data_IF_288348359245
#
_entry.id   IF_288348359245
#
_cell.length_a   1.000
_cell.length_b   1.000
_cell.length_c   1.000
_cell.angle_alpha   90.00
_cell.angle_beta   90.00
_cell.angle_gamma   90.00
#
_symmetry.space_group_name_H-M   'P 1'
#
loop_
_entity.id
_entity.type
_entity.pdbx_description
1 polymer ?
#
# COMPACT_ATOMS: atom_id res chain seq x y z
N UNK A 1 -10.76 16.15 4.92
CA UNK A 1 -11.23 14.70 5.22
C UNK A 1 -10.45 13.57 4.83
N UNK A 2 -10.43 12.77 5.81
CA UNK A 2 -9.15 11.70 6.00
C UNK A 2 -9.22 10.64 4.93
N UNK A 3 -8.63 10.10 4.10
CA UNK A 3 -8.77 8.70 3.19
C UNK A 3 -8.16 7.61 4.22
N UNK A 4 -8.57 6.18 3.95
CA UNK A 4 -7.73 5.23 4.09
C UNK A 4 -7.58 4.79 2.16
N UNK A 5 -6.54 4.50 2.11
CA UNK A 5 -6.15 3.83 1.15
C UNK A 5 -5.37 2.64 1.23
N UNK A 6 -5.80 1.18 0.57
CA UNK A 6 -4.88 -0.02 1.09
C UNK A 6 -4.75 -0.80 -0.37
N UNK A 7 -3.76 -1.24 -0.26
CA UNK A 7 -3.00 -1.62 -1.88
C UNK A 7 -2.51 -3.67 -1.25
N UNK A 8 -3.75 -4.56 -1.93
CA UNK A 8 -3.68 -5.75 -1.78
C UNK A 8 -2.74 -6.16 -2.70
N UNK A 9 -1.78 -7.08 -2.31
CA UNK A 9 -1.07 -8.22 -3.40
C UNK A 9 -0.66 -9.10 -2.83
N UNK A 10 -0.40 -9.70 -4.24
CA UNK A 10 -0.13 -12.13 -3.41
C UNK A 10 1.33 -11.97 -4.18
N UNK A 11 2.43 -11.68 -2.93
CA UNK A 11 3.77 -12.11 -3.98
C UNK A 11 3.79 -14.01 -3.98
N UNK A 12 4.80 -13.93 -4.87
CA UNK A 12 4.91 -15.73 -5.21
C UNK A 12 5.78 -15.93 -3.95
N UNK A 13 5.47 -17.68 -3.80
CA UNK A 13 5.89 -17.44 -2.56
C UNK A 13 7.25 -17.44 -2.03
N UNK A 14 8.05 -18.36 -3.22
CA UNK A 14 9.60 -18.05 -2.98
C UNK A 14 10.00 -16.59 -2.84
N UNK A 15 9.30 -15.38 -2.74
CA UNK A 15 9.88 -13.82 -2.96
C UNK A 15 9.16 -13.39 -1.80
N UNK A 16 7.56 -14.07 -0.80
CA UNK A 16 7.29 -13.15 -0.47
C UNK A 16 7.94 -12.41 0.92
N UNK A 17 9.43 -13.05 1.53
CA UNK A 17 10.33 -12.32 2.27
C UNK A 17 10.64 -11.12 1.81
N UNK A 18 11.33 -11.20 0.72
CA UNK A 18 11.69 -10.01 0.36
C UNK A 18 10.33 -9.42 -0.43
N UNK A 19 9.29 -9.17 -0.64
CA UNK A 19 8.47 -8.43 -1.09
C UNK A 19 8.14 -7.62 0.32
N UNK A 20 7.73 -8.46 1.43
CA UNK A 20 7.46 -8.13 2.81
C UNK A 20 8.21 -7.16 3.57
N UNK A 21 9.87 -7.31 3.39
CA UNK A 21 10.99 -6.27 4.10
C UNK A 21 10.73 -5.10 3.43
N UNK A 22 10.77 -4.99 1.68
CA UNK A 22 10.74 -3.92 1.08
C UNK A 22 9.44 -3.04 1.51
N UNK A 23 8.48 -3.83 1.49
CA UNK A 23 7.24 -3.24 2.39
C UNK A 23 7.34 -2.36 3.59
N UNK A 24 8.45 -3.44 4.85
CA UNK A 24 8.46 -2.91 6.12
C UNK A 24 8.89 -1.45 5.78
N UNK A 25 10.18 -1.44 4.74
CA UNK A 25 10.98 0.02 4.84
C UNK A 25 9.85 0.59 4.07
N UNK A 26 9.08 1.04 3.39
CA UNK A 26 8.16 1.81 2.55
C UNK A 26 7.20 1.85 4.08
N UNK A 27 6.78 1.43 4.72
CA UNK A 27 6.13 2.04 6.31
C UNK A 27 6.80 3.13 6.94
N UNK A 28 8.32 2.73 6.94
CA UNK A 28 9.16 3.67 7.70
C UNK A 28 9.07 5.29 7.04
N UNK A 29 9.16 4.79 5.46
CA UNK A 29 9.46 6.02 4.71
C UNK A 29 8.30 6.96 4.86
N UNK A 30 7.18 6.25 4.77
CA UNK A 30 5.98 7.27 5.03
C UNK A 30 5.90 7.89 6.40
N UNK A 31 6.00 7.51 7.45
CA UNK A 31 5.99 7.89 8.58
C UNK A 31 6.61 8.43 9.11
N UNK A 32 8.18 8.64 8.52
CA UNK A 32 8.88 10.07 8.75
C UNK A 32 8.21 10.99 7.88
N UNK A 33 7.79 10.93 6.61
CA UNK A 33 7.03 12.44 5.92
C UNK A 33 6.01 13.14 6.80
N UNK A 34 5.68 12.53 7.84
CA UNK A 34 4.43 13.30 8.25
C UNK A 34 3.34 13.74 7.56
N UNK A 35 3.09 13.21 6.36
CA UNK A 35 1.70 12.99 5.47
C UNK A 35 1.06 12.14 6.25
N UNK A 36 1.29 11.20 6.42
CA UNK A 36 0.65 9.89 6.55
C UNK A 36 0.40 9.88 8.48
N UNK A 37 -1.03 10.01 8.41
CA UNK A 37 -1.51 9.82 9.95
C UNK A 37 -0.82 8.53 10.38
N UNK A 38 -1.31 7.70 9.68
CA UNK A 38 -1.20 5.99 10.25
C UNK A 38 -0.85 5.12 8.89
N UNK A 39 0.37 4.30 9.25
CA UNK A 39 0.60 3.11 8.20
C UNK A 39 1.00 1.74 8.19
N UNK A 40 0.41 1.00 7.86
CA UNK A 40 0.37 -0.46 8.14
C UNK A 40 0.47 -1.37 6.99
N UNK A 41 1.52 -2.21 7.64
CA UNK A 41 1.39 -3.96 6.77
C UNK A 41 1.02 -4.76 7.23
N UNK A 42 -0.42 -5.16 6.90
CA UNK A 42 -0.72 -6.66 7.13
C UNK A 42 -0.45 -7.51 6.23
N UNK A 43 -0.22 -8.95 6.99
CA UNK A 43 -0.56 -10.16 6.45
C UNK A 43 -2.23 -10.79 6.05
N UNK A 44 -2.52 -11.31 5.12
CA UNK A 44 -3.50 -12.00 5.49
C UNK A 44 -3.72 -13.31 4.76
N UNK A 45 -3.38 -14.12 4.90
CA UNK A 45 -2.71 -15.40 4.31
C UNK A 45 -1.53 -15.12 3.47
N UNK A 46 -2.16 -15.13 2.00
CA UNK A 46 -0.60 -14.86 1.34
C UNK A 46 -0.68 -14.13 0.64
N UNK A 47 -1.49 -13.40 1.37
CA UNK A 47 -1.41 -11.47 0.61
C UNK A 47 -0.98 -10.63 1.70
N UNK A 48 -0.44 -9.59 1.41
CA UNK A 48 0.00 -8.28 1.95
C UNK A 48 -0.40 -7.31 1.39
N UNK A 49 -1.46 -6.32 2.71
CA UNK A 49 -1.86 -5.19 2.01
C UNK A 49 -0.98 -3.82 2.98
N UNK A 50 -0.82 -2.94 1.96
CA UNK A 50 -0.36 -1.99 2.36
C UNK A 50 -1.47 -0.95 3.16
N UNK A 51 -1.76 -0.39 3.97
CA UNK A 51 -2.39 0.55 4.31
C UNK A 51 -2.01 2.06 5.09
N UNK A 52 -2.69 2.91 4.20
CA UNK A 52 -2.28 4.55 4.51
C UNK A 52 -3.55 5.22 4.96
N UNK A 53 -3.42 5.48 6.28
CA UNK A 53 -4.29 6.84 6.56
C UNK A 53 -3.87 8.44 6.24
N UNK A 54 -4.21 9.18 5.05
CA UNK A 54 -4.17 9.87 4.78
C UNK A 54 -5.24 11.49 4.74
N UNK A 55 -4.06 12.75 5.74
CA UNK A 55 -5.48 13.61 6.09
C UNK A 55 -5.92 14.27 5.02
N UNK A 56 -5.33 13.91 3.58
CA UNK A 56 -6.40 14.16 2.61
C UNK A 56 -6.76 14.16 1.21
N UNK A 57 -7.45 13.59 0.34
CA UNK A 57 -7.43 13.28 -0.85
C UNK A 57 -5.89 13.99 -1.76
N UNK A 58 -5.84 15.14 -1.49
CA UNK A 58 -4.66 16.18 -2.15
C UNK A 58 -3.39 15.25 -1.83
N UNK A 59 -3.05 14.59 -0.40
CA UNK A 59 -1.85 14.28 -0.17
C UNK A 59 -1.65 12.98 -0.81
N UNK A 60 -2.77 12.08 -1.09
CA UNK A 60 -2.33 10.88 -1.69
C UNK A 60 -1.79 11.20 -3.19
N UNK A 61 -3.13 12.34 -4.16
CA UNK A 61 -2.43 12.88 -5.37
C UNK A 61 -1.37 13.28 -5.23
N UNK A 62 -0.67 14.02 -4.58
CA UNK A 62 1.35 14.36 -4.81
C UNK A 62 1.89 13.16 -4.58
N UNK A 63 1.63 12.43 -4.40
CA UNK A 63 2.29 11.15 -2.92
C UNK A 63 2.39 10.29 -4.76
N UNK A 64 1.17 9.59 -5.64
CA UNK A 64 0.92 8.86 -6.19
C UNK A 64 1.64 8.25 -7.06
N UNK A 65 2.60 9.61 -8.08
CA UNK A 65 3.41 8.85 -9.43
C UNK A 65 4.65 8.34 -8.38
N UNK A 66 5.11 8.39 -7.11
CA UNK A 66 6.61 7.82 -6.22
C UNK A 66 5.61 6.54 -5.71
N UNK A 67 4.59 6.26 -5.51
CA UNK A 67 4.05 5.17 -4.78
C UNK A 67 3.79 4.04 -6.74
N UNK A 68 3.67 4.51 -7.47
CA UNK A 68 3.53 3.74 -8.79
C UNK A 68 4.85 3.33 -9.02
N UNK A 69 5.85 3.76 -8.85
CA UNK A 69 7.50 3.74 -9.39
C UNK A 69 7.42 2.56 -8.45
N UNK A 70 7.64 2.57 -6.90
CA UNK A 70 7.87 1.81 -6.15
C UNK A 70 7.27 0.54 -6.51
N UNK A 71 5.76 0.37 -6.82
CA UNK A 71 4.87 -0.45 -7.20
C UNK A 71 5.60 -1.78 -8.40
N UNK A 72 5.87 -0.29 -9.54
CA UNK A 72 6.75 -1.18 -10.33
C UNK A 72 8.01 -1.64 -10.40
N UNK A 73 9.02 -1.53 -8.92
CA UNK A 73 9.92 -2.13 -8.48
C UNK A 73 9.91 -3.68 -7.95
N UNK A 74 8.52 -3.69 -7.86
CA UNK A 74 7.66 -5.32 -6.69
C UNK A 74 7.23 -6.04 -8.14
N UNK A 75 6.78 -5.82 -8.64
CA UNK A 75 5.72 -6.16 -9.57
C UNK A 75 6.14 -7.78 -10.25
N UNK A 76 7.36 -7.47 -10.48
CA UNK A 76 7.76 -8.82 -11.02
C UNK A 76 7.95 -10.03 -9.87
N UNK A 77 7.49 -9.93 -8.84
CA UNK A 77 7.62 -11.01 -7.66
C UNK A 77 6.13 -11.25 -7.27
N UNK A 78 5.42 -10.46 -7.98
CA UNK A 78 3.66 -10.47 -7.49
C UNK A 78 3.22 -11.81 -8.59
N UNK A 79 2.21 -12.12 -8.02
CA UNK A 79 1.25 -13.11 -8.51
C UNK A 79 -0.28 -11.85 -9.70
N UNK A 80 -0.28 -12.22 -10.43
CA UNK A 80 -1.31 -11.41 -11.38
C UNK A 80 -2.89 -12.03 -10.47
N UNK A 81 -3.49 -10.88 -10.18
CA UNK A 81 -5.13 -11.80 -9.94
C UNK A 81 -6.20 -11.46 -11.12
N UNK A 82 -5.91 -10.86 -12.34
CA UNK A 82 -6.72 -10.69 -13.30
C UNK A 82 -5.82 -9.96 -14.11
N UNK A 83 -6.82 -10.32 -15.46
CA UNK A 83 -5.95 -9.10 -16.05
C UNK A 83 -6.71 -7.75 -16.81
N UNK A 84 -7.60 -7.79 -15.40
CA UNK A 84 -7.90 -6.33 -15.38
C UNK A 84 -7.74 -5.49 -13.83
N UNK A 85 -7.30 -6.34 -12.92
CA UNK A 85 -6.78 -5.73 -11.48
C UNK A 85 -5.53 -5.69 -11.57
N UNK A 86 -4.58 -6.42 -12.53
CA UNK A 86 -3.35 -6.50 -12.68
C UNK A 86 -3.00 -7.15 -11.45
N UNK A 87 -1.78 -6.90 -10.94
CA UNK A 87 -0.66 -7.57 -10.26
C UNK A 87 -1.24 -6.95 -8.22
N UNK A 88 -2.04 -5.72 -8.43
CA UNK A 88 -2.10 -4.82 -7.18
C UNK A 88 -3.88 -4.49 -6.98
N UNK A 89 -4.12 -4.78 -6.00
CA UNK A 89 -5.93 -4.48 -5.75
C UNK A 89 -5.87 -3.20 -4.93
N UNK A 90 -5.52 -1.97 -5.73
CA UNK A 90 -5.95 -0.43 -4.58
C UNK A 90 -6.84 -0.07 -4.42
N UNK A 91 -7.39 0.72 -3.63
CA UNK A 91 -8.63 1.15 -3.01
C UNK A 91 -8.57 1.97 -1.59
N UNK A 92 -9.07 3.31 -2.59
CA UNK A 92 -9.44 4.53 -1.59
C UNK A 92 -10.64 4.95 -1.37
N UNK A 93 -10.70 5.22 0.23
CA UNK A 93 -12.52 5.44 0.55
C UNK A 93 -12.37 6.89 0.95
N UNK A 94 -13.17 7.80 1.69
CA UNK A 94 -13.17 8.40 2.48
C UNK A 94 -13.65 7.80 4.32
N UNK A 95 -12.65 8.41 4.94
CA UNK A 95 -13.11 8.09 6.56
C UNK A 95 -14.15 8.62 6.65
N UNK A 96 -15.34 8.01 7.21
CA UNK A 96 -16.35 8.96 7.75
C UNK A 96 -16.80 9.43 9.43
N UNK A 97 -15.97 8.75 10.09
CA UNK A 97 -16.01 8.68 11.55
C UNK A 97 -14.79 7.92 11.79
N UNK A 98 -13.90 8.26 12.82
CA UNK A 98 -12.87 7.56 13.66
C UNK A 98 -13.11 7.99 15.34
N UNK A 99 -12.91 6.90 15.99
CA UNK A 99 -12.40 7.06 17.50
C UNK A 99 -11.45 7.74 17.82
N UNK A 100 -11.47 8.03 19.07
CA UNK A 100 -10.11 9.27 19.52
C UNK A 100 -9.34 8.25 20.37
#
# INVERSE_FOLDING_TARGET
MKTLSTIRMRPMPKHFDLVADKLRDRVDVWATRGAAAKVYLVQDGDELIFSLILDSMDTLIENQDEALSFLDTIRQYLIEFSEEDGHTRARTAFILKESD
#
